data_IF_878769935393
#
_entry.id   IF_878769935393
#
_cell.length_a   1.000
_cell.length_b   1.000
_cell.length_c   1.000
_cell.angle_alpha   90.00
_cell.angle_beta   90.00
_cell.angle_gamma   90.00
#
_symmetry.space_group_name_H-M   'P 1'
#
loop_
_entity.id
_entity.type
_entity.pdbx_description
1 polymer ?
#
# COMPACT_ATOMS: atom_id res chain seq x y z
N UNK A 1 13.13 18.07 -4.54
CA UNK A 1 11.32 17.37 -4.83
C UNK A 1 11.32 16.29 -3.78
N UNK A 2 10.10 16.66 -3.01
CA UNK A 2 9.35 15.65 -2.39
C UNK A 2 8.95 14.73 -3.20
N UNK A 3 9.74 13.54 -3.06
CA UNK A 3 8.84 12.37 -4.07
C UNK A 3 7.93 11.38 -3.61
N UNK A 4 8.03 10.62 -4.07
CA UNK A 4 6.98 9.53 -3.30
C UNK A 4 7.45 8.41 -2.33
N UNK A 5 7.12 8.58 -1.16
CA UNK A 5 8.58 7.87 -0.68
C UNK A 5 7.68 6.42 0.27
N UNK A 6 8.84 5.64 0.08
CA UNK A 6 8.38 4.07 1.05
C UNK A 6 7.70 4.10 1.94
N UNK A 7 6.85 4.34 2.31
CA UNK A 7 5.64 3.80 3.95
C UNK A 7 4.95 4.82 3.53
N UNK A 8 5.30 5.75 2.52
CA UNK A 8 3.32 6.88 2.03
C UNK A 8 2.24 6.45 2.67
N UNK A 9 1.90 6.70 2.87
CA UNK A 9 -0.15 6.13 2.61
C UNK A 9 0.00 7.41 1.79
N UNK A 10 -0.81 7.42 0.54
CA UNK A 10 -1.30 8.20 -0.46
C UNK A 10 -2.39 7.86 -0.86
N UNK A 11 -3.47 8.88 -1.60
CA UNK A 11 -4.53 8.50 -2.33
C UNK A 11 -4.08 8.61 -3.74
N UNK A 12 -4.61 7.19 -3.85
CA UNK A 12 -4.65 7.32 -6.00
C UNK A 12 -5.50 6.40 -6.42
N UNK A 13 -5.72 6.35 -7.63
CA UNK A 13 -6.91 6.61 -8.40
C UNK A 13 -6.41 5.60 -9.17
N UNK A 14 -7.66 4.62 -8.91
CA UNK A 14 -7.69 2.83 -9.30
C UNK A 14 -9.04 3.12 -10.51
N UNK A 15 -9.30 3.59 -11.28
CA UNK A 15 -10.16 4.16 -11.63
C UNK A 15 -10.63 3.01 -12.89
N UNK A 16 -9.66 2.23 -13.47
CA UNK A 16 -9.39 1.48 -14.83
C UNK A 16 -9.06 0.06 -14.14
N UNK A 17 -10.14 -0.10 -12.97
CA UNK A 17 -9.46 -1.98 -12.63
C UNK A 17 -11.66 -1.97 -12.82
N UNK A 18 -11.14 -3.20 -13.51
CA UNK A 18 -12.32 -4.24 -13.88
C UNK A 18 -12.68 -5.34 -12.53
N UNK A 19 -14.33 -5.68 -12.63
CA UNK A 19 -14.71 -6.49 -11.72
C UNK A 19 -14.82 -6.05 -10.88
N UNK A 20 -14.35 -7.19 -9.39
CA UNK A 20 -14.33 -6.65 -8.11
C UNK A 20 -13.18 -6.12 -7.10
N UNK A 21 -12.61 -5.65 -8.43
CA UNK A 21 -10.86 -4.46 -7.76
C UNK A 21 -11.74 -3.56 -7.34
N UNK A 22 -10.80 -2.94 -6.30
CA UNK A 22 -10.88 -2.02 -5.62
C UNK A 22 -11.18 -0.65 -7.16
N UNK A 23 -11.80 0.43 -6.97
CA UNK A 23 -11.77 1.44 -8.14
C UNK A 23 -12.26 2.98 -7.15
N UNK A 24 -11.80 4.10 -8.04
CA UNK A 24 -11.97 5.00 -7.45
C UNK A 24 -10.58 5.20 -6.82
N UNK A 25 -11.03 6.61 -6.03
CA UNK A 25 -9.88 7.13 -5.09
C UNK A 25 -9.69 6.31 -3.89
N UNK A 26 -8.62 5.90 -3.60
CA UNK A 26 -8.47 5.43 -2.50
C UNK A 26 -7.25 5.40 -2.23
N UNK A 27 -7.14 5.13 -0.36
CA UNK A 27 -5.46 4.95 -0.22
C UNK A 27 -4.85 3.89 -0.46
N UNK A 28 -3.75 4.18 -0.46
CA UNK A 28 -2.62 2.87 -0.59
C UNK A 28 -1.38 3.36 0.19
N UNK A 29 -0.79 2.17 0.33
CA UNK A 29 0.43 2.15 1.01
C UNK A 29 1.74 2.18 0.30
N UNK A 30 2.50 3.11 -0.02
CA UNK A 30 3.89 2.95 -0.81
C UNK A 30 4.98 2.16 -0.44
N UNK A 31 5.23 0.65 -0.93
CA UNK A 31 6.23 -0.13 -0.56
C UNK A 31 7.50 -0.10 -1.28
N UNK A 32 7.75 0.64 -2.17
CA UNK A 32 8.64 0.09 -3.24
C UNK A 32 9.40 1.73 -2.43
N UNK A 33 10.98 1.39 -3.34
CA UNK A 33 11.78 2.14 -2.65
C UNK A 33 12.08 3.71 -3.10
N UNK A 34 12.22 4.45 -2.48
CA UNK A 34 12.45 6.39 -3.12
C UNK A 34 13.01 6.45 -4.46
N UNK A 35 13.92 5.74 -4.53
CA UNK A 35 14.91 6.00 -5.68
C UNK A 35 14.47 4.82 -7.25
N UNK A 36 13.80 4.22 -6.50
CA UNK A 36 12.57 3.14 -8.00
C UNK A 36 11.58 3.76 -8.38
N UNK A 37 11.04 4.65 -7.21
CA UNK A 37 9.96 5.54 -7.86
C UNK A 37 10.33 6.62 -8.18
N UNK A 38 11.36 7.10 -7.88
CA UNK A 38 11.93 8.50 -8.66
C UNK A 38 12.10 7.89 -10.00
N UNK A 39 12.55 7.05 -10.52
CA UNK A 39 13.30 6.57 -12.07
C UNK A 39 12.83 5.90 -12.38
N UNK A 40 11.55 5.12 -12.01
CA UNK A 40 10.60 4.35 -13.00
C UNK A 40 9.49 5.28 -13.54
N UNK A 41 8.95 6.06 -12.56
CA UNK A 41 7.55 6.36 -12.95
C UNK A 41 6.78 6.03 -12.87
N UNK A 42 6.37 4.95 -11.94
CA UNK A 42 5.58 3.80 -11.33
C UNK A 42 6.26 3.65 -9.63
N UNK A 43 5.19 3.23 -8.83
CA UNK A 43 5.24 3.03 -7.86
C UNK A 43 4.52 1.59 -7.41
N UNK A 44 5.13 0.52 -6.44
CA UNK A 44 4.43 -0.39 -6.00
C UNK A 44 4.00 -0.11 -4.79
N UNK A 45 2.52 -0.41 -4.81
CA UNK A 45 1.27 -0.24 -3.38
C UNK A 45 0.90 -1.04 -2.94
N UNK A 46 0.18 -0.74 -1.96
CA UNK A 46 -0.66 -1.81 -1.65
C UNK A 46 -1.77 -0.80 -0.99
N UNK A 47 -3.07 -1.57 -1.67
CA UNK A 47 -4.60 -1.11 -1.43
C UNK A 47 -4.94 -1.47 0.44
N UNK A 48 -5.07 -0.06 0.94
CA UNK A 48 -6.14 -0.09 1.99
C UNK A 48 -7.36 0.01 2.24
N UNK A 49 -8.16 -0.89 3.36
CA UNK A 49 -9.54 -0.93 3.31
C UNK A 49 -9.74 -0.38 4.63
N UNK A 50 -11.06 0.20 5.03
CA UNK A 50 -11.36 0.82 6.14
C UNK A 50 -13.12 -0.35 6.97
N UNK A 51 -12.73 -1.60 5.44
CA UNK A 51 -13.58 -3.03 6.26
C UNK A 51 -12.70 -3.89 6.84
N UNK A 52 -13.17 -4.34 8.12
CA UNK A 52 -12.88 -5.18 8.86
C UNK A 52 -12.57 -6.40 8.11
N UNK A 53 -11.23 -7.37 8.29
CA UNK A 53 -10.36 -8.01 7.54
C UNK A 53 -10.89 -9.42 7.89
N UNK A 54 -11.19 -10.50 7.80
CA UNK A 54 -11.17 -11.36 8.25
C UNK A 54 -10.05 -12.76 7.83
N UNK A 55 -9.54 -12.17 6.88
CA UNK A 55 -8.64 -12.82 6.77
C UNK A 55 -7.12 -13.28 7.15
N UNK A 56 -6.70 -12.01 7.87
CA UNK A 56 -5.44 -12.03 9.21
C UNK A 56 -3.89 -11.94 7.78
N UNK A 57 -2.87 -11.73 8.70
CA UNK A 57 -1.39 -12.28 8.15
C UNK A 57 -1.31 -13.47 7.72
N UNK A 58 -0.87 -13.80 6.55
CA UNK A 58 0.29 -12.43 5.88
C UNK A 58 -0.96 -11.75 4.59
N UNK A 59 -2.53 -12.05 4.82
CA UNK A 59 -2.70 -11.31 3.55
C UNK A 59 -2.93 -10.11 4.21
N UNK A 60 -3.47 -9.96 5.27
CA UNK A 60 -4.29 -8.67 5.61
C UNK A 60 -3.71 -7.77 7.06
N UNK A 61 -3.56 -6.86 7.36
CA UNK A 61 -2.83 -6.43 8.45
C UNK A 61 -3.33 -5.31 8.89
N UNK A 62 -3.98 -5.08 10.12
CA UNK A 62 -4.32 -4.13 10.97
C UNK A 62 -3.14 -2.85 10.87
N UNK A 63 -3.77 -1.69 10.39
CA UNK A 63 -2.51 -0.79 11.04
C UNK A 63 -3.05 0.17 11.78
N UNK A 64 -2.08 0.72 12.47
CA UNK A 64 -2.34 1.88 13.86
C UNK A 64 -1.54 3.13 13.70
N UNK A 65 -0.07 2.97 13.38
CA UNK A 65 0.58 3.99 13.29
C UNK A 65 0.75 5.31 12.80
N UNK A 66 -0.40 5.23 11.69
CA UNK A 66 -0.58 6.25 10.96
C UNK A 66 -1.81 6.80 11.41
N UNK A 67 -1.76 8.23 11.16
CA UNK A 67 -2.96 8.65 11.77
C UNK A 67 -4.44 8.46 10.67
N UNK A 68 -4.74 7.87 10.61
CA UNK A 68 -6.07 7.81 9.44
C UNK A 68 -7.52 7.69 10.53
N UNK A 69 -8.19 8.26 9.33
CA UNK A 69 -9.32 8.94 10.10
C UNK A 69 -10.54 7.40 10.63
N UNK A 70 -10.26 6.44 10.14
CA UNK A 70 -10.93 5.52 9.85
C UNK A 70 -9.60 3.84 10.31
N UNK A 71 -9.98 3.11 11.56
CA UNK A 71 -8.95 2.15 11.72
C UNK A 71 -9.09 1.43 10.12
N UNK A 72 -7.85 1.38 9.75
CA UNK A 72 -7.18 0.50 8.21
C UNK A 72 -7.03 -0.70 8.18
N UNK A 73 -6.87 -1.64 7.24
CA UNK A 73 -6.08 -2.52 7.13
C UNK A 73 -5.47 -2.32 5.87
N UNK A 74 -4.22 -3.15 5.68
CA UNK A 74 -3.60 -3.23 4.82
C UNK A 74 -3.28 -4.31 3.76
N UNK A 75 -4.28 -4.83 2.84
CA UNK A 75 -4.77 -5.80 1.78
C UNK A 75 -2.97 -6.22 1.33
N UNK A 76 -2.06 -6.91 1.63
CA UNK A 76 -1.24 -7.59 1.55
C UNK A 76 -0.84 -7.97 0.38
N UNK A 77 -1.92 -8.84 0.00
CA UNK A 77 -2.23 -9.43 -1.29
C UNK A 77 -2.34 -9.08 -2.25
N UNK A 78 -3.10 -8.00 -2.12
CA UNK A 78 -2.95 -7.01 -3.45
C UNK A 78 -2.23 -5.86 -3.46
N UNK A 79 -1.28 -6.40 -3.89
CA UNK A 79 -0.04 -5.48 -4.36
C UNK A 79 -0.17 -5.46 -5.72
N UNK A 80 0.05 -4.18 -6.01
CA UNK A 80 0.18 -3.95 -7.84
C UNK A 80 1.16 -2.91 -8.28
N UNK A 81 1.26 -2.40 -9.04
CA UNK A 81 2.70 -1.05 -9.60
C UNK A 81 1.26 -0.46 -10.49
N UNK A 82 1.67 1.29 -10.03
CA UNK A 82 0.90 2.42 -10.19
C UNK A 82 1.84 3.12 -10.88
N UNK A 83 0.87 4.14 -11.87
CA UNK A 83 1.71 5.21 -12.22
C UNK A 83 1.49 6.27 -11.41
N UNK A 84 2.74 6.95 -11.17
CA UNK A 84 3.15 8.10 -10.57
C UNK A 84 2.41 9.24 -11.05
N UNK A 85 1.51 9.03 -12.11
CA UNK A 85 0.59 9.97 -12.07
C UNK A 85 -0.60 9.73 -11.32
N UNK A 86 -0.62 8.60 -10.62
CA UNK A 86 -2.64 8.30 -10.07
C UNK A 86 -1.93 8.99 -9.07
N UNK A 87 -0.62 8.62 -8.36
CA UNK A 87 -0.50 9.27 -7.34
C UNK A 87 -1.00 10.22 -6.60
N UNK A 88 -1.76 10.75 -5.42
CA UNK A 88 -2.28 12.15 -5.43
C UNK A 88 -1.26 12.35 -3.77
N UNK A 89 -2.26 13.11 -2.76
CA UNK A 89 -1.44 13.89 -1.97
C UNK A 89 -1.38 12.78 -0.44
N UNK A 90 -0.44 13.29 0.01
CA UNK A 90 0.16 12.01 1.40
C UNK A 90 -0.92 11.80 2.54
N UNK A 91 -1.18 11.10 2.98
CA UNK A 91 -2.48 10.93 3.76
C UNK A 91 -1.26 10.66 5.41
N UNK A 92 -0.84 9.90 5.40
CA UNK A 92 0.24 9.51 6.74
C UNK A 92 1.41 9.09 6.24
N UNK A 93 1.69 8.13 7.23
CA UNK A 93 3.15 7.38 7.22
C UNK A 93 3.27 6.09 8.00
N UNK A 94 3.43 5.09 7.79
CA UNK A 94 3.50 3.89 8.62
C UNK A 94 4.71 4.23 9.63
N UNK A 95 4.72 3.20 10.70
CA UNK A 95 5.86 3.49 11.09
C UNK A 95 6.59 2.12 10.44
N UNK A 96 8.16 2.00 10.70
CA UNK A 96 9.07 1.55 10.27
C UNK A 96 8.78 0.12 10.42
N UNK A 97 8.06 0.22 12.05
CA UNK A 97 7.72 -1.25 12.75
C UNK A 97 7.10 -1.89 11.70
N UNK A 98 6.17 -1.06 11.22
CA UNK A 98 4.54 -1.75 10.59
C UNK A 98 4.97 -2.03 8.97
N UNK A 99 5.47 -1.17 8.78
CA UNK A 99 6.43 -1.11 7.05
C UNK A 99 6.57 -2.35 7.08
N UNK A 100 7.75 -3.05 8.15
CA UNK A 100 8.77 -4.26 8.19
C UNK A 100 7.66 -5.67 8.28
N UNK A 101 6.96 -5.23 8.93
CA UNK A 101 5.93 -6.51 9.83
C UNK A 101 5.06 -6.50 8.07
N UNK A 102 4.84 -5.42 7.69
CA UNK A 102 3.69 -5.23 5.96
C UNK A 102 5.23 -6.29 5.08
N UNK A 103 6.11 -5.80 4.69
CA UNK A 103 6.91 -6.76 4.08
C UNK A 103 7.42 -8.37 4.34
N UNK A 104 7.26 -8.32 5.60
CA UNK A 104 7.37 -9.60 6.30
C UNK A 104 5.98 -10.35 5.48
N UNK A 105 5.00 -9.84 5.39
CA UNK A 105 3.88 -11.03 4.95
C UNK A 105 4.20 -11.15 3.41
N UNK A 106 4.41 -9.68 2.76
CA UNK A 106 4.46 -9.91 1.09
C UNK A 106 5.55 -10.61 0.85
N UNK A 107 6.70 -10.79 1.97
CA UNK A 107 7.73 -11.79 1.70
C UNK A 107 6.96 -13.65 2.23
N UNK A 108 5.85 -13.56 2.58
CA UNK A 108 5.22 -15.03 2.72
C UNK A 108 4.58 -15.39 1.53
N UNK A 109 4.00 -14.11 1.08
CA UNK A 109 3.31 -14.36 0.03
C UNK A 109 4.32 -15.23 -1.22
N UNK A 110 4.95 -14.46 -1.67
CA UNK A 110 6.14 -14.31 -3.11
C UNK A 110 6.78 -14.64 -3.11
N UNK A 111 7.60 -14.50 -1.40
CA UNK A 111 8.99 -14.99 -0.94
C UNK A 111 9.43 -16.30 -1.86
N UNK A 112 10.97 -16.42 -1.85
CA UNK A 112 11.51 -17.67 -1.78
C UNK A 112 11.13 -18.43 -0.58
N UNK A 113 10.24 -19.34 -0.73
CA UNK A 113 9.99 -20.47 0.03
C UNK A 113 9.62 -21.96 -0.20
N UNK A 114 9.23 -22.17 0.40
CA UNK A 114 8.24 -23.53 0.19
C UNK A 114 7.94 -24.17 1.20
#
# INVERSE_FOLDING_TARGET
>A
MAGILRGDIRWADLNSTRGNEQSGLRPVLVVSHDVFNDRSGTVIAIALTSQPQKAGFPLTMPIESAALPKKSWVKISQIRTLSTERIGSRIGRLSAEELIRVIEGLNEIIGKGC
#
